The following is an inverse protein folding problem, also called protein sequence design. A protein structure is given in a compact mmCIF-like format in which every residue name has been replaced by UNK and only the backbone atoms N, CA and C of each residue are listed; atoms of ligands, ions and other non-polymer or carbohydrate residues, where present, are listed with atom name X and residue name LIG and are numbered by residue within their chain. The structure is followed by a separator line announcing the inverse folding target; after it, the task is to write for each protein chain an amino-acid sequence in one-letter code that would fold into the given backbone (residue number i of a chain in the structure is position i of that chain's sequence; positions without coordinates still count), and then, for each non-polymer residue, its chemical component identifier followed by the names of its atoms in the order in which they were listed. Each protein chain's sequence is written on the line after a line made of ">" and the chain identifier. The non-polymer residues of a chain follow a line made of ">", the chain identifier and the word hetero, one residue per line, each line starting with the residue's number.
data_IF_353927062860
#
_entry.id   IF_353927062860
#
_cell.length_a   1.000
_cell.length_b   1.000
_cell.length_c   1.000
_cell.angle_alpha   90.00
_cell.angle_beta   90.00
_cell.angle_gamma   90.00
#
_symmetry.space_group_name_H-M   'P 1'
#
loop_
_entity.id
_entity.type
_entity.pdbx_description
1 polymer ?
#
# COMPACT_ATOMS: atom_id res chain seq x y z
N UNK A 1 12.15 -18.61 19.48
CA UNK A 1 12.26 -18.84 18.27
C UNK A 1 10.52 -18.47 17.76
N UNK A 2 9.98 -17.47 18.63
CA UNK A 2 8.73 -16.92 17.61
C UNK A 2 8.50 -15.85 18.47
N UNK A 3 9.12 -14.93 17.91
CA UNK A 3 9.00 -13.55 17.24
C UNK A 3 7.81 -12.92 17.61
N UNK A 4 6.87 -13.24 17.72
CA UNK A 4 5.01 -12.75 17.49
C UNK A 4 4.94 -11.53 17.76
N UNK A 5 5.56 -10.95 16.78
CA UNK A 5 5.28 -9.45 16.82
C UNK A 5 3.56 -9.23 16.80
N UNK A 6 2.78 -9.67 17.68
CA UNK A 6 1.25 -9.61 17.77
C UNK A 6 1.26 -7.26 17.45
N UNK A 7 1.33 -7.39 16.33
CA UNK A 7 0.92 -5.61 16.16
C UNK A 7 -0.41 -6.02 15.31
N UNK A 8 -1.49 -6.77 15.93
CA UNK A 8 -2.69 -7.05 15.51
C UNK A 8 -3.91 -6.20 16.63
N UNK A 9 -4.32 -5.21 16.12
CA UNK A 9 -5.25 -4.67 14.81
C UNK A 9 -6.11 -3.44 15.32
N UNK A 10 -4.74 -2.52 14.27
CA UNK A 10 -5.66 -1.27 14.41
C UNK A 10 -5.46 -0.56 13.04
N UNK A 11 -4.26 -0.85 12.15
CA UNK A 11 -4.00 -1.23 10.70
C UNK A 11 -3.95 -2.02 9.65
N UNK A 12 -5.14 -2.88 10.10
CA UNK A 12 -4.84 -3.91 9.10
C UNK A 12 -5.34 -3.19 7.10
N UNK A 13 -5.70 -1.73 7.26
CA UNK A 13 -5.58 -1.11 5.79
C UNK A 13 -4.20 -0.89 5.50
N UNK A 14 -3.39 -1.84 4.71
CA UNK A 14 -1.86 -1.06 4.16
C UNK A 14 -2.11 0.14 3.41
N UNK A 15 -3.52 0.71 3.23
CA UNK A 15 -3.64 2.25 2.52
C UNK A 15 -3.37 3.45 3.32
N UNK A 16 -3.97 2.95 4.53
CA UNK A 16 -3.61 4.19 5.67
C UNK A 16 -2.19 4.70 5.84
N UNK A 17 -1.33 3.90 5.37
CA UNK A 17 -0.24 5.47 5.43
C UNK A 17 -0.04 5.66 4.02
N UNK A 18 -0.73 5.88 3.19
CA UNK A 18 -1.08 6.46 1.79
C UNK A 18 0.66 6.06 0.72
N UNK A 19 0.45 4.97 0.88
CA UNK A 19 2.08 4.38 0.17
C UNK A 19 2.15 5.14 -1.43
N UNK A 20 0.71 5.26 -1.47
CA UNK A 20 1.39 5.87 -3.24
C UNK A 20 1.42 7.09 -3.60
N UNK A 21 2.30 7.33 -4.51
CA UNK A 21 2.86 9.21 -4.92
C UNK A 21 2.12 9.44 -6.08
N UNK A 22 2.18 10.57 -6.59
CA UNK A 22 2.17 11.14 -7.62
C UNK A 22 0.88 11.16 -7.84
N UNK A 23 0.17 11.19 -6.90
CA UNK A 23 -1.49 10.85 -7.18
C UNK A 23 -2.55 9.84 -7.43
N UNK A 24 -1.47 8.63 -7.20
CA UNK A 24 -1.99 7.30 -7.17
C UNK A 24 -2.92 6.89 -6.47
N UNK A 25 -3.82 6.13 -7.23
CA UNK A 25 -4.82 5.39 -6.04
C UNK A 25 -4.31 4.33 -4.98
N UNK A 26 -4.33 4.34 -3.92
CA UNK A 26 -3.92 3.18 -3.40
C UNK A 26 -5.88 2.30 -2.78
N UNK A 27 -5.19 1.03 -3.75
CA UNK A 27 -6.34 -0.13 -3.43
C UNK A 27 -5.96 -1.25 -2.65
N UNK A 28 -6.61 -1.66 -1.81
CA UNK A 28 -7.21 -3.12 -0.03
C UNK A 28 -7.41 -4.07 -1.75
N UNK A 29 -6.46 -5.12 -1.34
CA UNK A 29 -6.22 -5.96 -2.08
C UNK A 29 -7.02 -7.41 -1.00
N UNK A 30 -7.67 -8.60 -1.34
CA UNK A 30 -7.94 -9.43 -0.41
C UNK A 30 -7.68 -10.19 -0.31
N UNK A 31 -5.93 -10.26 0.17
CA UNK A 31 -4.89 -10.56 0.83
C UNK A 31 -3.94 -10.20 1.78
N UNK A 32 -5.04 -8.64 2.33
CA UNK A 32 -3.80 -8.00 3.06
C UNK A 32 -3.29 -6.66 2.25
N UNK A 33 -2.75 -7.00 1.37
CA UNK A 33 -1.80 -6.36 0.69
C UNK A 33 -2.45 -5.08 -0.01
N UNK A 34 -1.65 -4.01 -0.69
CA UNK A 34 -2.41 -2.70 -1.77
C UNK A 34 -1.06 -3.23 -3.04
N UNK A 35 -2.46 -2.68 -4.01
CA UNK A 35 -1.86 -2.09 -5.12
C UNK A 35 -2.01 0.06 -5.30
N UNK A 36 -0.75 -0.05 -5.99
CA UNK A 36 -1.16 1.38 -6.45
C UNK A 36 -1.49 1.72 -7.72
N UNK A 37 -2.68 2.13 -7.88
CA UNK A 37 -3.80 2.40 -9.46
C UNK A 37 -2.72 3.57 -9.87
N UNK A 38 -1.92 3.77 -10.76
CA UNK A 38 -1.24 5.22 -11.10
C UNK A 38 -1.76 6.01 -12.07
N UNK A 39 -1.58 6.96 -12.08
CA UNK A 39 -2.00 7.72 -12.96
C UNK A 39 -0.93 7.47 -14.52
N UNK A 40 -1.45 7.81 -15.72
CA UNK A 40 -0.97 7.49 -17.27
C UNK A 40 0.84 8.42 -17.19
N UNK A 41 1.01 8.64 -16.61
CA UNK A 41 2.28 9.68 -16.31
C UNK A 41 3.13 9.28 -15.12
N UNK A 42 2.07 8.23 -14.41
CA UNK A 42 3.31 7.34 -13.16
C UNK A 42 3.05 6.23 -13.25
N UNK A 43 4.81 5.68 -12.96
CA UNK A 43 5.21 4.71 -13.06
C UNK A 43 5.82 3.77 -11.73
N UNK A 44 6.02 2.44 -11.59
CA UNK A 44 6.51 1.46 -10.18
C UNK A 44 5.34 1.01 -9.16
N UNK A 45 6.10 0.35 -8.39
CA UNK A 45 4.94 -0.14 -7.12
C UNK A 45 4.36 0.83 -6.67
N UNK A 46 4.37 2.04 -5.80
CA UNK A 46 3.88 3.53 -5.77
C UNK A 46 3.91 4.45 -6.42
N UNK A 47 4.16 4.34 -7.98
CA UNK A 47 3.25 5.76 -8.28
C UNK A 47 4.53 6.72 -8.36
N UNK A 48 5.82 6.11 -8.48
CA UNK A 48 7.11 6.98 -7.54
C UNK A 48 8.28 7.50 -8.91
N UNK A 49 7.71 6.93 -10.23
CA UNK A 49 8.35 7.25 -11.04
C UNK A 49 7.63 8.33 -12.30
N UNK A 50 8.18 8.66 -12.72
CA UNK A 50 6.95 9.38 -14.01
C UNK A 50 7.48 9.19 -15.37
#
# INVERSE_FOLDING_TARGET
>A
MSSLRIVIVLADNPCAANPCKNGGTCEVRPDYSYRCACTPNSKGSHCQCE
#
